data_IF_050706028757
#
_entry.id   IF_050706028757
#
_cell.length_a   1.000
_cell.length_b   1.000
_cell.length_c   1.000
_cell.angle_alpha   90.00
_cell.angle_beta   90.00
_cell.angle_gamma   90.00
#
_symmetry.space_group_name_H-M   'P 1'
#
loop_
_entity.id
_entity.type
_entity.pdbx_description
1 polymer ?
#
# COMPACT_ATOMS: atom_id res chain seq x y z
N UNK A 1 11.28 5.33 -17.50
CA UNK A 1 11.27 7.20 -17.73
C UNK A 1 11.05 7.27 -16.34
N UNK A 2 12.14 7.70 -15.68
CA UNK A 2 11.81 7.94 -14.37
C UNK A 2 12.15 9.68 -14.22
N UNK A 3 11.20 10.30 -13.83
CA UNK A 3 10.96 12.09 -13.85
C UNK A 3 11.69 12.21 -12.52
N UNK A 4 12.79 13.08 -12.77
CA UNK A 4 13.39 13.49 -11.96
C UNK A 4 13.24 14.74 -10.66
N UNK A 5 12.27 15.24 -10.81
CA UNK A 5 11.57 16.19 -9.96
C UNK A 5 11.25 15.86 -8.58
N UNK A 6 11.20 14.47 -8.54
CA UNK A 6 11.24 13.61 -7.26
C UNK A 6 11.98 14.03 -5.87
N UNK A 7 12.17 15.23 -5.39
CA UNK A 7 12.34 15.52 -4.07
C UNK A 7 12.10 15.15 -3.17
N UNK A 8 11.51 14.35 -2.62
CA UNK A 8 10.81 13.56 -1.33
C UNK A 8 10.97 12.47 -0.36
N UNK A 9 12.21 12.80 0.74
CA UNK A 9 12.37 11.78 1.72
C UNK A 9 10.82 11.18 2.05
N UNK A 10 11.22 10.49 3.07
CA UNK A 10 10.39 8.67 3.18
C UNK A 10 9.44 9.64 3.85
N UNK A 11 8.10 9.06 2.98
CA UNK A 11 7.20 9.10 4.12
C UNK A 11 6.98 7.46 4.47
N UNK A 12 7.70 7.26 5.50
CA UNK A 12 7.52 5.74 5.90
C UNK A 12 6.59 5.15 6.55
N UNK A 13 5.36 4.78 5.22
CA UNK A 13 3.92 4.03 6.32
C UNK A 13 4.53 2.67 6.26
N UNK A 14 4.98 2.40 7.37
CA UNK A 14 5.35 0.75 7.85
C UNK A 14 4.75 -0.11 8.27
N UNK A 15 3.70 -1.18 6.84
CA UNK A 15 2.53 -1.71 7.36
C UNK A 15 3.12 -3.10 7.41
N UNK A 16 2.71 -3.90 8.74
CA UNK A 16 3.22 -5.49 9.22
C UNK A 16 1.50 -6.21 9.07
N UNK A 17 2.05 -7.40 8.27
CA UNK A 17 0.87 -8.24 8.00
C UNK A 17 1.30 -9.77 8.38
N UNK A 18 0.81 -10.31 9.03
CA UNK A 18 0.83 -11.66 9.59
C UNK A 18 0.76 -12.60 8.59
N UNK A 19 0.95 -13.50 7.83
CA UNK A 19 0.16 -14.30 6.83
C UNK A 19 1.00 -15.88 7.29
N UNK A 20 -0.35 -16.94 7.21
CA UNK A 20 -0.18 -18.31 7.62
C UNK A 20 -0.29 -18.95 6.61
N UNK A 21 0.87 -19.97 6.07
CA UNK A 21 0.05 -21.16 5.24
C UNK A 21 -0.67 -22.13 6.04
N UNK A 22 -2.05 -22.39 6.02
CA UNK A 22 -3.00 -23.10 6.41
C UNK A 22 -3.01 -24.74 6.02
N UNK A 23 -2.42 -24.95 4.96
CA UNK A 23 -2.63 -26.03 4.05
C UNK A 23 -1.37 -27.22 4.42
N UNK A 24 -1.50 -27.87 4.02
CA UNK A 24 -0.33 -29.41 4.07
C UNK A 24 0.28 -29.36 3.30
N UNK A 25 0.59 -28.50 2.65
CA UNK A 25 1.86 -28.51 1.29
C UNK A 25 2.59 -26.74 1.06
N UNK A 26 4.22 -26.78 1.22
CA UNK A 26 4.58 -25.75 0.65
C UNK A 26 4.07 -24.72 -0.12
N UNK A 27 4.05 -23.40 0.15
CA UNK A 27 2.62 -22.51 -0.97
C UNK A 27 3.74 -21.60 -1.01
N UNK A 28 3.48 -20.55 -2.27
CA UNK A 28 3.76 -19.19 -2.40
C UNK A 28 2.92 -18.39 -2.47
N UNK A 29 2.77 -17.22 -1.61
CA UNK A 29 1.34 -16.36 -1.36
C UNK A 29 1.58 -15.21 -1.94
N UNK A 30 1.26 -14.17 -2.56
CA UNK A 30 1.48 -12.56 -2.72
C UNK A 30 0.46 -11.73 -2.17
N UNK A 31 1.09 -11.72 -0.49
CA UNK A 31 0.34 -10.46 -0.34
C UNK A 31 0.66 -8.80 -0.75
N UNK A 32 -0.58 -8.43 -1.14
CA UNK A 32 -0.76 -7.09 -1.49
C UNK A 32 -1.75 -6.12 -0.77
N UNK A 33 -0.82 -4.84 -1.09
CA UNK A 33 -1.12 -3.74 -0.61
C UNK A 33 -1.87 -3.08 -0.84
N UNK A 34 -3.05 -2.49 -0.05
CA UNK A 34 -3.76 -0.96 -1.13
C UNK A 34 -4.09 -0.33 -0.64
N UNK A 35 -4.31 1.19 -0.97
CA UNK A 35 -4.77 2.08 -0.38
C UNK A 35 -5.55 2.91 -0.64
N UNK A 36 -6.76 3.32 0.44
CA UNK A 36 -7.86 4.52 -0.44
C UNK A 36 -7.28 5.09 -0.78
N UNK A 37 -8.64 6.14 -0.93
CA UNK A 37 -8.34 8.26 -1.08
C UNK A 37 -8.34 8.62 0.00
N UNK A 38 -7.17 10.07 -0.34
CA UNK A 38 -7.17 10.65 0.57
C UNK A 38 -8.83 11.91 1.54
N UNK A 39 -9.28 11.89 2.12
CA UNK A 39 -10.21 12.68 2.48
C UNK A 39 -9.97 14.34 2.72
N UNK A 40 -8.46 14.66 2.28
CA UNK A 40 -8.14 15.93 2.18
C UNK A 40 -7.59 16.27 1.06
N UNK A 41 -7.87 15.40 -0.11
CA UNK A 41 -7.70 15.82 -1.38
C UNK A 41 -8.89 16.08 -1.88
N UNK A 42 -9.35 16.71 -2.46
CA UNK A 42 -10.22 16.47 -3.62
C UNK A 42 -9.99 16.81 -5.19
N UNK A 43 -9.26 15.85 -5.19
CA UNK A 43 -8.76 14.98 -6.75
C UNK A 43 -9.92 13.95 -7.02
N UNK A 44 -9.63 13.63 -8.32
CA UNK A 44 -10.45 12.11 -8.91
C UNK A 44 -8.74 10.95 -7.99
N UNK A 45 -9.65 10.24 -7.40
CA UNK A 45 -8.23 9.50 -6.55
C UNK A 45 -9.13 7.75 -7.21
N UNK A 46 -8.06 6.82 -7.17
CA UNK A 46 -8.93 6.04 -7.53
C UNK A 46 -9.00 5.35 -5.44
N UNK A 47 -10.10 4.43 -5.34
CA UNK A 47 -10.77 3.61 -4.51
C UNK A 47 -10.18 3.00 -3.79
N UNK A 48 -8.79 2.08 -4.95
CA UNK A 48 -8.15 1.48 -4.20
C UNK A 48 -6.88 1.74 -4.81
N UNK A 49 -5.60 2.11 -4.53
CA UNK A 49 -4.58 2.21 -5.20
C UNK A 49 -3.66 0.76 -4.74
N UNK A 50 -2.53 0.17 -5.50
CA UNK A 50 -1.24 -0.99 -5.18
C UNK A 50 -0.20 0.04 -4.89
N UNK A 51 -0.27 -0.24 -3.13
CA UNK A 51 1.07 0.51 -2.61
C UNK A 51 2.22 -0.29 -2.66
N UNK A 52 1.91 -1.73 -2.89
CA UNK A 52 3.43 -2.67 -2.53
C UNK A 52 1.96 -4.02 -2.84
N UNK A 53 3.56 -4.68 -2.85
CA UNK A 53 3.02 -6.87 -2.94
C UNK A 53 4.95 -7.06 -2.33
N UNK A 54 4.18 -8.36 -1.83
CA UNK A 54 5.55 -9.19 -1.46
C UNK A 54 5.34 -10.30 -1.44
N UNK A 55 6.05 -11.41 -2.67
CA UNK A 55 6.00 -12.37 -2.72
C UNK A 55 6.54 -13.86 -1.62
N UNK A 56 5.95 -14.16 -0.73
CA UNK A 56 6.15 -15.38 0.48
C UNK A 56 6.52 -16.81 0.23
N UNK A 57 7.23 -17.37 0.66
CA UNK A 57 6.99 -18.64 0.25
C UNK A 57 7.17 -19.32 1.71
N UNK A 58 5.67 -20.38 1.90
CA UNK A 58 5.83 -20.27 3.55
C UNK A 58 5.86 -21.84 3.48
N UNK A 59 6.54 -22.61 4.19
CA UNK A 59 6.06 -24.27 4.98
C UNK A 59 5.21 -24.60 5.25
N UNK A 60 4.33 -25.79 5.15
CA UNK A 60 3.15 -26.10 5.95
C UNK A 60 3.05 -25.60 7.61
N UNK A 61 2.05 -24.66 8.58
CA UNK A 61 2.06 -24.38 9.47
C UNK A 61 2.73 -22.77 9.43
N UNK A 62 3.64 -22.52 8.53
CA UNK A 62 4.68 -21.29 8.81
C UNK A 62 4.18 -19.94 8.52
N UNK A 63 3.92 -19.10 9.51
CA UNK A 63 3.82 -17.58 9.44
C UNK A 63 4.56 -17.18 9.26
N UNK A 64 4.71 -15.80 8.51
CA UNK A 64 5.54 -14.76 8.47
C UNK A 64 5.10 -13.37 8.80
N UNK A 65 6.07 -12.58 9.04
CA UNK A 65 5.71 -11.09 9.26
C UNK A 65 6.16 -10.93 8.05
N UNK A 66 5.21 -9.56 7.58
CA UNK A 66 5.27 -9.01 5.64
C UNK A 66 5.46 -7.26 6.19
N UNK A 67 6.53 -6.86 5.84
CA UNK A 67 6.79 -5.26 6.16
C UNK A 67 6.94 -4.97 4.72
N UNK A 68 6.52 -4.16 4.27
CA UNK A 68 6.26 -2.85 3.10
C UNK A 68 6.04 -1.39 3.47
N UNK A 69 7.21 -1.07 2.31
CA UNK A 69 7.53 0.65 2.79
C UNK A 69 6.50 1.05 1.37
N UNK A 70 5.29 2.10 1.60
CA UNK A 70 4.72 2.97 0.74
C UNK A 70 5.81 3.70 0.08
N UNK A 71 5.39 4.07 -1.30
CA UNK A 71 6.44 5.23 -2.14
C UNK A 71 5.13 6.41 -1.87
N UNK A 72 5.99 7.60 -1.70
CA UNK A 72 4.61 8.70 -1.43
C UNK A 72 4.57 8.85 -3.08
N UNK A 73 4.80 7.98 -4.25
CA UNK A 73 4.00 8.61 -5.80
C UNK A 73 2.74 7.47 -5.19
N UNK A 74 2.08 6.47 -4.42
CA UNK A 74 1.11 5.85 -4.62
C UNK A 74 0.44 6.40 -3.40
N UNK A 75 0.80 7.40 -2.94
CA UNK A 75 -0.23 8.17 -2.18
C UNK A 75 -0.62 9.40 -2.98
N UNK A 76 -0.13 9.63 -3.87
CA UNK A 76 0.24 11.22 -5.04
C UNK A 76 -1.30 10.93 -5.74
N UNK A 77 -1.83 11.98 -6.30
CA UNK A 77 -2.73 11.55 -7.14
C UNK A 77 -2.36 13.32 -8.18
N UNK A 78 -2.43 12.84 -9.46
CA UNK A 78 -2.28 13.84 -10.82
C UNK A 78 -3.32 14.98 -10.15
N UNK A 79 -2.71 16.23 -10.25
CA UNK A 79 -3.57 17.42 -10.06
C UNK A 79 -3.65 18.02 -11.73
N UNK A 80 -4.61 17.82 -12.62
CA UNK A 80 -4.50 18.73 -13.87
C UNK A 80 -4.49 20.01 -13.85
N UNK A 81 -4.63 20.85 -13.09
CA UNK A 81 -4.70 22.53 -13.04
C UNK A 81 -3.41 22.88 -12.53
N UNK A 82 -2.57 21.94 -11.68
CA UNK A 82 -1.14 22.25 -11.53
C UNK A 82 -0.01 21.07 -12.41
N UNK A 83 -0.42 20.60 -13.08
CA UNK A 83 0.74 19.62 -13.70
C UNK A 83 1.36 19.01 -12.79
N UNK A 84 1.25 18.23 -12.03
CA UNK A 84 1.81 18.29 -10.66
C UNK A 84 0.69 16.94 -9.98
N UNK A 85 2.21 15.99 -9.10
CA UNK A 85 1.74 15.28 -8.53
C UNK A 85 1.48 15.78 -7.28
N UNK A 86 0.47 15.54 -6.51
CA UNK A 86 -0.03 16.01 -5.53
C UNK A 86 -0.33 15.18 -4.10
N UNK A 87 0.96 14.88 -2.99
CA UNK A 87 0.54 13.76 -2.10
C UNK A 87 -0.85 13.96 -1.57
N UNK A 88 -1.75 13.19 -1.36
CA UNK A 88 -2.88 13.29 -0.35
C UNK A 88 -2.48 12.61 1.24
N UNK A 89 -2.27 13.87 2.04
CA UNK A 89 -2.63 13.70 3.31
C UNK A 89 -3.41 13.05 4.25
N UNK A 90 -3.71 12.84 5.37
CA UNK A 90 -4.82 12.60 6.62
C UNK A 90 -4.72 11.28 6.72
N UNK A 91 -5.90 10.92 6.86
CA UNK A 91 -6.05 9.52 7.61
C UNK A 91 -6.70 8.87 6.44
N UNK A 92 -6.22 7.49 5.86
CA UNK A 92 -6.80 6.76 4.72
C UNK A 92 -6.26 5.77 5.30
N UNK A 93 -7.80 4.37 4.43
CA UNK A 93 -7.83 3.42 4.64
C UNK A 93 -6.66 2.11 4.29
N UNK A 94 -6.65 1.38 4.45
CA UNK A 94 -5.09 0.72 4.06
C UNK A 94 -5.73 -0.83 4.09
N UNK A 95 -5.73 -1.45 2.85
CA UNK A 95 -6.37 -3.07 2.88
C UNK A 95 -4.93 -3.58 2.51
N UNK A 96 -5.17 -5.22 3.33
CA UNK A 96 -4.47 -6.21 2.68
C UNK A 96 -4.87 -7.02 2.78
N UNK A 97 -4.04 -8.45 1.81
CA UNK A 97 -4.69 -8.94 1.34
C UNK A 97 -4.17 -9.96 -0.07
N UNK A 98 -4.53 -11.16 -0.33
CA UNK A 98 -4.09 -12.07 -1.26
C UNK A 98 -4.40 -11.62 -2.43
N UNK A 99 -5.70 -10.47 -3.18
CA UNK A 99 -5.96 -10.25 -4.03
C UNK A 99 -6.59 -9.09 -3.76
N UNK A 100 -6.88 -8.41 -5.00
CA UNK A 100 -7.76 -7.11 -4.88
C UNK A 100 -9.32 -7.28 -4.24
N UNK A 101 -9.82 -8.32 -5.07
CA UNK A 101 -11.18 -8.80 -4.38
C UNK A 101 -11.12 -9.56 -3.18
N UNK A 102 -10.49 -9.68 -2.22
CA UNK A 102 -9.84 -10.61 -0.93
C UNK A 102 -9.00 -9.74 -0.15
N UNK A 103 -9.44 -8.78 0.75
CA UNK A 103 -8.65 -8.19 1.31
C UNK A 103 -9.30 -8.06 2.95
N UNK A 104 -9.33 -8.92 3.45
CA UNK A 104 -9.72 -9.28 4.77
C UNK A 104 -9.13 -8.20 6.05
N UNK A 105 -8.07 -7.64 5.73
CA UNK A 105 -7.37 -6.85 6.54
C UNK A 105 -7.82 -5.48 6.27
N UNK A 106 -7.90 -4.38 6.98
CA UNK A 106 -8.27 -3.21 7.18
C UNK A 106 -7.67 -2.69 8.32
N UNK A 107 -6.52 -1.47 7.71
CA UNK A 107 -6.07 -0.45 8.83
C UNK A 107 -6.67 1.11 8.33
N UNK A 108 -5.94 1.28 9.47
CA UNK A 108 -6.42 3.11 9.02
C UNK A 108 -4.69 3.44 9.41
N UNK A 109 -4.29 4.83 8.63
CA UNK A 109 -3.11 4.55 8.32
C UNK A 109 -3.22 6.33 8.10
N UNK A 110 -2.59 7.19 9.16
CA UNK A 110 -2.14 8.22 8.88
C UNK A 110 -0.90 8.64 8.24
N UNK A 111 -0.94 9.55 7.01
CA UNK A 111 -0.05 10.05 6.30
C UNK A 111 0.27 11.53 6.50
N UNK A 112 1.04 11.96 7.15
CA UNK A 112 2.27 12.78 7.93
C UNK A 112 2.56 13.06 6.59
N UNK A 113 2.51 14.72 5.94
CA UNK A 113 3.40 15.36 5.16
C UNK A 113 4.75 16.05 6.06
N UNK A 114 5.53 15.60 6.15
CA UNK A 114 7.21 16.22 6.69
C UNK A 114 7.03 17.50 6.28
#
# INVERSE_FOLDING_TARGET
>A
MRDPDMVGGPYEVCWAVRTRNTGRRKGTEVAQVYVGPSPDLKLDQPVRALAGYRRLTLAPGEARRVSLDIDARTLSSWDPGRHAWVVGSGRREVFAGRSSRELPLRAKAVVATG
#
